data_IF_392292990216
#
_entry.id   IF_392292990216
#
_cell.length_a   1.000
_cell.length_b   1.000
_cell.length_c   1.000
_cell.angle_alpha   90.00
_cell.angle_beta   90.00
_cell.angle_gamma   90.00
#
_symmetry.space_group_name_H-M   'P 1'
#
loop_
_entity.id
_entity.type
_entity.pdbx_description
1 polymer ?
#
# COMPACT_ATOMS: atom_id res chain seq x y z
N UNK A 1 -1.62 12.84 -20.72
CA UNK A 1 -0.70 12.41 -19.56
C UNK A 1 -0.93 11.05 -18.82
N UNK A 2 0.85 10.31 -19.54
CA UNK A 2 0.73 9.26 -19.26
C UNK A 2 0.65 8.77 -17.77
N UNK A 3 -0.61 8.30 -17.35
CA UNK A 3 -1.12 7.70 -15.88
C UNK A 3 -0.15 6.81 -15.51
N UNK A 4 0.81 6.69 -15.71
CA UNK A 4 1.63 5.56 -15.51
C UNK A 4 2.10 4.85 -13.96
N UNK A 5 1.74 3.92 -13.37
CA UNK A 5 1.89 3.77 -11.45
C UNK A 5 3.55 3.99 -11.52
N UNK A 6 3.18 5.02 -10.40
CA UNK A 6 4.83 5.21 -9.93
C UNK A 6 5.03 4.90 -8.70
N UNK A 7 6.11 4.41 -8.67
CA UNK A 7 6.89 3.61 -7.18
C UNK A 7 6.74 4.59 -6.04
N UNK A 8 6.37 5.11 -4.74
CA UNK A 8 6.33 6.07 -3.56
C UNK A 8 7.58 6.17 -2.98
N UNK A 9 8.90 4.94 -3.28
CA UNK A 9 10.08 5.28 -2.88
C UNK A 9 10.91 6.07 -3.64
N UNK A 10 10.80 5.32 -4.97
CA UNK A 10 11.78 6.11 -5.69
C UNK A 10 11.50 6.62 -7.42
N UNK A 11 10.42 6.90 -7.30
CA UNK A 11 9.38 7.66 -8.26
C UNK A 11 9.42 7.22 -9.87
N UNK A 12 10.53 5.44 -9.86
CA UNK A 12 10.20 5.24 -11.22
C UNK A 12 8.55 4.80 -11.27
N UNK A 13 8.08 4.87 -12.70
CA UNK A 13 7.67 3.95 -13.52
C UNK A 13 7.38 2.35 -12.66
N UNK A 14 6.20 1.83 -12.59
CA UNK A 14 5.78 0.45 -12.33
C UNK A 14 4.95 0.10 -13.26
N UNK A 15 6.09 -1.16 -14.47
CA UNK A 15 5.45 -1.52 -15.19
C UNK A 15 5.22 -3.34 -15.21
N UNK A 16 4.91 -3.67 -13.71
CA UNK A 16 4.33 -4.85 -13.71
C UNK A 16 3.61 -4.91 -11.85
N UNK A 17 4.12 -6.11 -11.55
CA UNK A 17 3.64 -6.57 -10.37
C UNK A 17 4.32 -5.16 -9.42
N UNK A 18 2.94 -4.63 -8.28
CA UNK A 18 3.29 -3.91 -7.11
C UNK A 18 3.06 -4.33 -5.63
N UNK A 19 3.54 -3.87 -4.89
CA UNK A 19 2.79 -3.68 -3.68
C UNK A 19 2.26 -2.57 -2.85
N UNK A 20 0.74 -2.47 -3.43
CA UNK A 20 -0.04 -1.60 -3.07
C UNK A 20 -0.69 -1.78 -1.58
N UNK A 21 0.31 -0.48 -0.79
CA UNK A 21 -0.06 -0.20 0.59
C UNK A 21 -0.92 1.10 0.99
N UNK A 22 -1.09 1.17 2.43
CA UNK A 22 -1.88 2.51 2.67
C UNK A 22 -1.55 4.15 1.95
N UNK A 23 -0.31 3.72 1.74
CA UNK A 23 0.50 5.56 1.27
C UNK A 23 1.18 5.28 0.30
N UNK A 24 0.30 4.49 -0.42
CA UNK A 24 0.57 4.45 -2.17
C UNK A 24 1.50 3.26 -2.78
N UNK A 25 1.55 3.01 -4.11
CA UNK A 25 2.00 1.91 -4.83
C UNK A 25 4.17 1.71 -4.64
N UNK A 26 4.35 0.68 -4.13
CA UNK A 26 5.89 0.24 -4.67
C UNK A 26 6.16 -0.65 -5.31
N UNK A 27 6.98 -0.50 -5.71
CA UNK A 27 7.67 -1.31 -7.22
C UNK A 27 8.45 -2.48 -6.42
N UNK A 28 8.76 -3.95 -6.43
CA UNK A 28 9.18 -4.95 -5.91
C UNK A 28 10.28 -4.70 -5.43
N UNK A 29 11.35 -4.08 -5.96
CA UNK A 29 13.05 -4.04 -5.53
C UNK A 29 13.23 -2.90 -4.68
N UNK A 30 11.57 -1.81 -4.65
CA UNK A 30 11.94 -0.86 -3.06
C UNK A 30 11.15 -1.47 -1.82
N UNK A 31 9.93 -2.33 -2.32
CA UNK A 31 9.43 -3.05 -1.44
C UNK A 31 10.41 -4.01 -0.43
N UNK A 32 11.15 -5.08 -0.95
CA UNK A 32 12.32 -6.03 -0.69
C UNK A 32 13.15 -5.69 -0.26
N UNK A 33 13.78 -4.82 -0.55
CA UNK A 33 15.45 -4.37 -0.39
C UNK A 33 15.26 -2.87 0.40
N UNK A 34 14.71 -2.32 0.06
CA UNK A 34 14.68 -0.29 0.65
C UNK A 34 14.08 -0.15 1.88
N UNK A 35 12.64 -0.77 1.77
CA UNK A 35 11.37 -0.55 2.84
C UNK A 35 12.20 -1.46 3.93
N UNK A 36 11.71 -1.16 5.56
CA UNK A 36 12.34 -1.98 6.27
C UNK A 36 11.04 -2.61 7.20
N UNK A 37 11.58 -3.34 7.83
CA UNK A 37 10.19 -4.39 8.05
C UNK A 37 9.40 -4.21 9.49
N UNK A 38 9.89 -3.19 9.69
CA UNK A 38 9.19 -2.26 10.77
C UNK A 38 8.45 -1.07 10.22
N UNK A 39 8.30 -0.48 9.31
CA UNK A 39 7.56 0.14 8.06
C UNK A 39 6.86 -0.47 7.73
N UNK A 40 7.11 -2.01 7.05
CA UNK A 40 6.15 -2.78 6.36
C UNK A 40 5.13 -2.97 8.13
N UNK A 41 5.70 -3.88 8.84
CA UNK A 41 4.47 -3.93 9.76
C UNK A 41 3.28 -2.70 10.11
N UNK A 42 3.84 -1.47 9.97
CA UNK A 42 3.18 -0.46 10.37
C UNK A 42 2.05 -0.62 8.93
N UNK A 43 2.82 -0.41 7.78
CA UNK A 43 1.62 -0.82 7.14
C UNK A 43 0.35 -1.60 7.03
N UNK A 44 0.49 -2.48 7.36
CA UNK A 44 0.28 -4.25 7.65
C UNK A 44 -1.15 -3.12 8.38
N UNK A 45 -0.81 -2.66 10.00
CA UNK A 45 -1.77 -2.62 10.54
C UNK A 45 -2.17 -1.35 10.53
N UNK A 46 -2.14 -0.50 9.50
CA UNK A 46 -2.80 0.90 8.92
C UNK A 46 -4.00 0.22 7.78
N UNK A 47 -3.55 -1.10 7.12
CA UNK A 47 -4.55 -1.71 5.93
C UNK A 47 -5.58 -2.22 6.81
N UNK A 48 -5.02 -3.22 8.16
CA UNK A 48 -6.16 -3.84 9.08
C UNK A 48 -6.85 -3.02 9.62
N UNK A 49 -6.57 -1.93 9.98
CA UNK A 49 -7.30 -1.02 10.82
C UNK A 49 -8.38 -0.03 9.94
N UNK A 50 -8.79 -0.34 8.37
CA UNK A 50 -8.78 0.50 7.38
C UNK A 50 -9.74 -0.18 7.28
N UNK A 51 -9.64 -2.09 7.22
CA UNK A 51 -10.38 -3.20 6.84
C UNK A 51 -11.87 -2.93 8.30
N UNK A 52 -11.65 -3.16 9.75
CA UNK A 52 -11.73 -2.95 10.52
C UNK A 52 -12.78 -1.95 10.51
N UNK A 53 -12.62 -0.67 10.11
CA UNK A 53 -13.53 0.29 10.06
C UNK A 53 -14.76 0.47 9.00
N UNK A 54 -14.28 -0.48 7.60
CA UNK A 54 -15.06 -0.85 6.60
C UNK A 54 -16.47 -1.05 7.53
N UNK A 55 -15.88 -2.78 8.20
CA UNK A 55 -16.80 -3.64 8.54
C UNK A 55 -17.51 -3.59 9.34
N UNK A 56 -17.18 -2.64 10.51
CA UNK A 56 -17.76 -1.97 11.42
C UNK A 56 -19.35 -1.20 10.33
N UNK A 57 -18.87 -0.21 9.61
CA UNK A 57 -19.65 0.85 8.92
C UNK A 57 -21.31 -0.44 8.32
N UNK A 58 -20.22 -1.67 7.99
CA UNK A 58 -21.30 -2.22 7.13
C UNK A 58 -22.64 -2.84 8.32
N UNK A 59 -22.01 -2.85 9.70
CA UNK A 59 -22.63 -3.80 10.93
C UNK A 59 -24.11 -2.27 11.06
N UNK A 60 -23.38 -1.08 10.78
CA UNK A 60 -24.31 0.28 11.47
C UNK A 60 -25.49 0.67 9.89
N UNK A 61 -25.45 -0.12 9.22
CA UNK A 61 -26.43 0.24 7.88
C UNK A 61 -27.34 -1.18 8.14
N UNK A 62 -27.72 -2.15 8.82
CA UNK A 62 -28.84 -2.88 8.95
C UNK A 62 -29.69 -2.53 10.43
#
# INVERSE_FOLDING_TARGET
MDNELQCKKCGKPIKGGCYNVPDGPFCVDCWENKISEKLKKDYEKQALKRLQAIGIGFKTDV
#
